data_IF_063304204272
#
_entry.id   IF_063304204272
#
_cell.length_a   1.000
_cell.length_b   1.000
_cell.length_c   1.000
_cell.angle_alpha   90.00
_cell.angle_beta   90.00
_cell.angle_gamma   90.00
#
_symmetry.space_group_name_H-M   'P 1'
#
loop_
_entity.id
_entity.type
_entity.pdbx_description
1 polymer ?
#
# COMPACT_ATOMS: atom_id res chain seq x y z
N UNK A 1 24.85 -11.39 27.47
CA UNK A 1 24.12 -12.37 27.27
C UNK A 1 24.88 -12.84 25.39
N UNK A 2 25.21 -13.55 25.57
CA UNK A 2 26.38 -13.31 24.09
C UNK A 2 25.91 -14.11 22.93
N UNK A 3 24.99 -13.78 21.86
CA UNK A 3 23.89 -14.43 21.14
C UNK A 3 25.07 -15.24 19.96
N UNK A 4 25.27 -16.46 20.38
CA UNK A 4 26.03 -17.43 19.62
C UNK A 4 25.41 -17.39 18.15
N UNK A 5 26.84 -17.34 17.35
CA UNK A 5 26.80 -17.36 15.80
C UNK A 5 26.17 -18.23 15.24
N UNK A 6 24.93 -18.37 14.18
CA UNK A 6 24.74 -19.83 13.47
C UNK A 6 25.51 -20.05 12.62
N UNK A 7 26.01 -21.68 12.26
CA UNK A 7 26.78 -22.39 11.75
C UNK A 7 27.07 -22.01 10.23
N UNK A 8 28.10 -22.42 9.61
CA UNK A 8 27.91 -22.26 8.02
C UNK A 8 27.32 -22.70 7.67
N UNK A 9 26.98 -24.36 7.72
CA UNK A 9 25.92 -24.72 7.09
C UNK A 9 24.70 -24.47 7.69
N UNK A 10 24.09 -23.92 9.01
CA UNK A 10 23.26 -23.47 9.08
C UNK A 10 22.39 -21.57 7.82
N UNK A 11 23.61 -21.28 7.93
CA UNK A 11 23.54 -20.26 6.89
C UNK A 11 23.40 -20.16 5.49
N UNK A 12 24.11 -21.37 4.89
CA UNK A 12 23.73 -21.67 3.72
C UNK A 12 22.88 -22.23 3.42
N UNK A 13 21.98 -22.93 4.07
CA UNK A 13 20.46 -23.68 4.11
C UNK A 13 20.00 -22.54 4.17
N UNK A 14 19.85 -21.75 5.00
CA UNK A 14 18.55 -19.73 5.28
C UNK A 14 19.22 -19.44 3.85
N UNK A 15 19.94 -19.45 2.96
CA UNK A 15 20.50 -19.29 2.13
C UNK A 15 19.61 -19.41 0.67
N UNK A 16 20.13 -21.02 0.68
CA UNK A 16 19.20 -21.79 -0.43
C UNK A 16 17.32 -21.61 -0.24
N UNK A 17 17.46 -21.57 0.55
CA UNK A 17 15.52 -21.94 0.91
C UNK A 17 15.47 -19.94 0.78
N UNK A 18 15.41 -19.08 0.88
CA UNK A 18 15.75 -17.53 0.54
C UNK A 18 15.84 -17.54 -0.92
N UNK A 19 16.97 -18.01 -1.57
CA UNK A 19 16.92 -17.69 -3.18
C UNK A 19 16.11 -18.17 -3.95
N UNK A 20 14.73 -19.60 -3.82
CA UNK A 20 14.37 -19.64 -4.89
C UNK A 20 13.08 -18.78 -4.65
N UNK A 21 12.27 -18.57 -3.39
CA UNK A 21 11.13 -17.55 -3.75
C UNK A 21 11.81 -15.67 -4.56
N UNK A 22 13.19 -15.77 -3.77
CA UNK A 22 13.79 -14.37 -4.36
C UNK A 22 14.08 -14.48 -5.94
N UNK A 23 14.54 -15.42 -6.37
CA UNK A 23 14.79 -15.84 -7.59
C UNK A 23 13.21 -15.14 -8.56
N UNK A 24 12.22 -15.71 -7.82
CA UNK A 24 10.88 -15.96 -8.54
C UNK A 24 10.36 -14.70 -8.42
N UNK A 25 10.64 -14.06 -7.39
CA UNK A 25 9.70 -12.44 -7.62
C UNK A 25 10.90 -11.56 -8.42
N UNK A 26 12.16 -12.05 -8.36
CA UNK A 26 13.17 -11.00 -9.84
C UNK A 26 12.59 -11.19 -10.54
N UNK A 27 12.46 -12.87 -11.25
CA UNK A 27 11.76 -12.99 -12.27
C UNK A 27 10.47 -12.08 -12.66
N UNK A 28 9.42 -12.64 -11.70
CA UNK A 28 8.12 -11.79 -11.96
C UNK A 28 8.46 -10.41 -11.87
N UNK A 29 9.37 -9.24 -11.18
CA UNK A 29 9.67 -8.07 -11.48
C UNK A 29 10.11 -7.86 -12.63
N UNK A 30 10.99 -8.48 -13.46
CA UNK A 30 11.45 -8.56 -14.70
C UNK A 30 10.74 -9.00 -15.85
N UNK A 31 9.68 -9.74 -15.99
CA UNK A 31 9.14 -10.00 -17.11
C UNK A 31 8.34 -9.23 -17.34
N UNK A 32 8.81 -8.52 -18.72
CA UNK A 32 8.11 -7.77 -19.35
C UNK A 32 6.31 -7.98 -19.19
N UNK A 33 5.58 -6.82 -18.82
CA UNK A 33 4.05 -7.73 -19.08
C UNK A 33 3.50 -7.09 -20.41
N UNK A 34 3.12 -8.18 -20.98
CA UNK A 34 2.98 -7.84 -22.58
C UNK A 34 1.93 -7.19 -22.88
N UNK A 35 1.05 -6.41 -21.63
CA UNK A 35 0.08 -5.50 -22.00
C UNK A 35 0.17 -3.98 -21.44
N UNK A 36 -0.86 -3.26 -21.77
CA UNK A 36 -0.77 -1.91 -21.52
C UNK A 36 -0.74 -2.02 -19.72
N UNK A 37 0.62 -1.37 -19.54
CA UNK A 37 0.80 -0.99 -17.93
C UNK A 37 1.25 0.77 -17.65
N UNK A 38 0.86 0.69 -16.65
CA UNK A 38 1.64 2.67 -16.31
C UNK A 38 2.29 2.39 -15.26
N UNK A 39 3.71 2.84 -15.65
CA UNK A 39 4.60 2.61 -14.23
C UNK A 39 4.55 4.12 -13.84
N UNK A 40 4.93 3.95 -12.57
CA UNK A 40 4.84 5.36 -11.57
C UNK A 40 6.22 5.23 -10.33
N UNK A 41 6.52 5.67 -10.01
CA UNK A 41 7.88 6.03 -9.08
C UNK A 41 6.69 6.51 -7.63
N UNK A 42 7.34 5.28 -6.67
CA UNK A 42 6.83 5.06 -5.52
C UNK A 42 7.29 6.09 -4.15
N UNK A 43 6.62 6.40 -3.09
CA UNK A 43 7.41 6.94 -1.92
C UNK A 43 7.20 6.09 -0.79
N UNK A 44 6.27 5.01 -0.87
CA UNK A 44 6.52 3.85 0.43
C UNK A 44 6.68 2.56 -0.27
N UNK A 45 7.13 1.46 0.82
CA UNK A 45 7.70 0.59 0.66
C UNK A 45 6.32 -0.39 0.11
N UNK A 46 5.61 -0.88 0.84
CA UNK A 46 4.09 -1.50 0.68
C UNK A 46 3.12 -1.34 0.67
N UNK A 47 2.66 -1.43 -0.86
CA UNK A 47 1.72 -1.38 -1.17
C UNK A 47 0.81 -2.54 -0.98
N UNK A 48 -0.54 -1.83 -0.66
CA UNK A 48 -1.73 -3.17 0.03
C UNK A 48 -2.48 -3.15 -0.79
N UNK A 49 -3.23 -2.30 -1.25
CA UNK A 49 -4.48 -2.07 -2.08
C UNK A 49 -4.32 -1.22 -3.07
N UNK A 50 -5.23 -1.27 -4.44
CA UNK A 50 -5.18 0.13 -5.36
C UNK A 50 -6.46 -0.01 -6.28
N UNK A 51 -7.25 0.97 -5.73
CA UNK A 51 -8.72 1.33 -6.51
C UNK A 51 -8.61 2.58 -7.55
N UNK A 52 -9.44 2.43 -8.37
CA UNK A 52 -9.85 3.53 -9.62
C UNK A 52 -10.20 4.30 -9.55
N UNK A 53 -9.81 5.76 -9.05
CA UNK A 53 -11.11 6.96 -9.17
C UNK A 53 -11.38 7.36 -10.23
N UNK A 54 -12.43 6.92 -10.91
CA UNK A 54 -13.09 7.26 -12.02
C UNK A 54 -13.03 9.30 -12.60
N UNK A 55 -13.80 9.59 -11.85
CA UNK A 55 -14.04 11.02 -11.58
C UNK A 55 -13.09 11.59 -12.05
N UNK A 56 -11.99 10.97 -10.40
CA UNK A 56 -10.45 11.71 -10.11
C UNK A 56 -9.09 11.56 -11.26
N UNK A 57 -9.78 10.97 -12.48
CA UNK A 57 -8.87 10.22 -13.46
C UNK A 57 -7.09 9.97 -12.65
N UNK A 58 -7.41 9.08 -11.30
CA UNK A 58 -6.40 8.66 -10.80
C UNK A 58 -6.72 7.34 -10.15
N UNK A 59 -5.31 6.49 -9.68
CA UNK A 59 -5.41 5.57 -8.83
C UNK A 59 -5.24 5.93 -7.47
N UNK A 60 -6.05 5.34 -6.69
CA UNK A 60 -6.12 5.43 -5.29
C UNK A 60 -4.88 3.93 -4.78
N UNK A 61 -4.24 5.01 -4.11
CA UNK A 61 -3.25 3.13 -3.43
C UNK A 61 -3.19 3.49 -1.85
N UNK A 62 -3.61 2.29 -1.09
CA UNK A 62 -3.22 2.34 0.75
C UNK A 62 -1.52 1.50 0.57
N UNK A 63 -1.16 2.08 1.97
CA UNK A 63 0.10 1.95 2.63
C UNK A 63 -0.06 0.85 3.53
N UNK A 64 0.85 -0.04 3.57
CA UNK A 64 1.09 -1.09 5.11
C UNK A 64 1.44 0.13 6.38
N UNK A 65 2.42 0.94 5.90
CA UNK A 65 3.35 2.14 6.80
C UNK A 65 1.92 3.01 7.04
N UNK A 66 1.20 3.08 6.36
CA UNK A 66 0.06 4.30 6.79
C UNK A 66 -0.20 5.36 5.81
N UNK A 67 -1.20 5.57 5.35
CA UNK A 67 -1.40 6.61 4.94
C UNK A 67 -2.23 6.00 3.37
N UNK A 68 -2.67 7.06 2.68
CA UNK A 68 -2.91 6.81 0.91
C UNK A 68 -2.10 7.60 0.13
N UNK A 69 -1.84 7.06 -1.11
CA UNK A 69 -1.20 7.71 -2.22
C UNK A 69 -2.29 7.48 -3.31
N UNK A 70 -1.96 9.03 -3.88
CA UNK A 70 -2.61 9.05 -5.50
C UNK A 70 -1.63 8.99 -6.51
N UNK A 71 -2.47 8.70 -7.61
CA UNK A 71 -1.33 8.39 -9.00
C UNK A 71 -2.45 9.38 -9.95
N UNK A 72 -2.03 10.55 -10.34
CA UNK A 72 -2.73 10.60 -11.80
C UNK A 72 -2.29 11.21 -12.76
N UNK A 73 -3.54 9.84 -13.47
CA UNK A 73 -3.41 9.60 -14.71
C UNK A 73 -3.87 10.66 -16.28
N UNK A 74 -3.09 11.64 -16.39
CA UNK A 74 -2.90 11.97 -17.80
C UNK A 74 -4.01 12.16 -18.40
N UNK A 75 -4.83 12.83 -19.61
CA UNK A 75 -5.25 12.53 -20.46
C UNK A 75 -4.51 12.40 -21.78
N UNK A 76 -4.54 11.49 -22.26
CA UNK A 76 -3.46 11.44 -23.72
C UNK A 76 -2.64 10.57 -23.39
N UNK A 77 -1.65 10.74 -24.62
CA UNK A 77 -0.21 10.17 -24.48
C UNK A 77 0.84 10.53 -23.16
N UNK A 78 1.26 9.85 -22.58
CA UNK A 78 1.87 9.84 -21.64
C UNK A 78 3.19 9.21 -21.59
N UNK A 79 4.06 9.70 -21.95
CA UNK A 79 6.03 9.21 -21.91
C UNK A 79 6.58 9.14 -20.66
N UNK A 80 6.96 8.00 -19.59
CA UNK A 80 7.78 7.42 -18.73
C UNK A 80 6.76 7.50 -17.37
N UNK A 81 7.56 7.12 -16.47
CA UNK A 81 6.43 7.08 -15.06
C UNK A 81 6.25 8.13 -14.91
N UNK A 82 4.54 7.31 -13.77
CA UNK A 82 3.91 8.76 -13.26
C UNK A 82 4.23 9.10 -11.97
N UNK A 83 4.50 10.15 -11.11
CA UNK A 83 4.82 10.01 -9.59
C UNK A 83 3.88 9.87 -8.40
N UNK A 84 4.04 9.03 -7.28
CA UNK A 84 2.80 9.06 -6.54
C UNK A 84 2.95 9.72 -5.62
N UNK A 85 1.77 10.73 -5.62
CA UNK A 85 1.39 11.97 -4.63
C UNK A 85 1.06 11.53 -2.98
N UNK A 86 1.21 12.08 -2.01
CA UNK A 86 0.69 12.32 -1.04
C UNK A 86 -0.82 12.39 -0.84
N UNK A 87 -1.77 11.71 -0.77
CA UNK A 87 -3.26 12.31 -0.70
C UNK A 87 -3.53 12.36 0.61
N UNK A 88 -3.45 11.91 1.74
CA UNK A 88 -3.02 11.54 3.21
C UNK A 88 -2.20 11.19 3.67
N UNK A 89 -1.56 11.59 4.74
CA UNK A 89 -0.41 11.66 5.51
C UNK A 89 -1.00 10.31 6.78
N UNK A 90 0.16 9.45 7.08
CA UNK A 90 0.21 8.61 7.99
C UNK A 90 -0.81 9.51 9.16
N UNK A 91 -1.46 8.85 10.40
CA UNK A 91 -1.72 9.52 10.85
C UNK A 91 -1.23 9.42 12.03
N UNK A 92 -0.40 10.69 12.43
CA UNK A 92 0.05 11.28 13.86
C UNK A 92 -0.67 11.01 15.01
N UNK A 93 -1.52 10.96 15.37
CA UNK A 93 -1.92 10.40 16.63
C UNK A 93 -2.22 8.91 17.16
N UNK A 94 -1.98 8.30 15.68
CA UNK A 94 -2.19 6.67 15.69
C UNK A 94 -1.46 6.27 15.17
N UNK A 95 0.16 6.14 15.70
CA UNK A 95 1.75 5.86 14.88
C UNK A 95 1.22 3.68 14.78
N UNK A 96 1.83 3.67 13.56
CA UNK A 96 1.44 2.21 13.40
C UNK A 96 0.59 1.92 12.94
N UNK A 97 -0.49 2.36 13.09
CA UNK A 97 -1.91 1.92 12.43
C UNK A 97 -1.56 1.79 10.59
N UNK A 98 -1.67 0.70 9.86
CA UNK A 98 -1.73 0.07 8.52
C UNK A 98 -2.96 0.68 7.79
N UNK A 99 -2.71 1.15 6.73
CA UNK A 99 -3.65 1.50 5.82
C UNK A 99 -4.08 0.13 4.83
N UNK A 100 -4.83 -0.35 5.03
CA UNK A 100 -4.99 -1.85 4.11
C UNK A 100 -5.79 -1.53 3.12
N UNK A 101 -7.02 -2.33 3.19
CA UNK A 101 -8.04 -2.77 2.18
C UNK A 101 -9.02 -1.30 1.73
N UNK A 102 -8.69 -0.58 0.70
CA UNK A 102 -9.60 0.26 -0.22
C UNK A 102 -11.15 0.45 -0.73
N UNK A 103 -11.76 1.48 -0.74
CA UNK A 103 -12.69 0.85 -1.83
C UNK A 103 -13.10 2.51 -1.57
N UNK A 104 -13.52 2.84 -3.50
CA UNK A 104 -14.62 3.92 -3.89
C UNK A 104 -15.60 4.00 -3.73
N UNK A 105 -16.37 4.70 -3.17
CA UNK A 105 -17.92 4.88 -2.94
C UNK A 105 -18.38 6.12 -3.81
N UNK A 106 -18.65 5.63 -5.02
CA UNK A 106 -18.69 6.78 -6.37
C UNK A 106 -19.66 7.56 -5.99
N UNK A 107 -20.76 6.93 -5.47
CA UNK A 107 -22.10 7.63 -4.92
C UNK A 107 -22.25 8.77 -4.10
N UNK A 108 -21.46 8.94 -3.43
CA UNK A 108 -21.19 9.63 -1.67
C UNK A 108 -19.83 10.41 -1.85
N UNK A 109 -19.08 10.21 -3.34
CA UNK A 109 -17.96 10.63 -3.60
C UNK A 109 -16.80 10.45 -2.23
N UNK A 110 -16.76 9.14 -2.01
CA UNK A 110 -15.83 8.74 -0.36
C UNK A 110 -14.95 8.21 -1.03
N UNK A 111 -14.08 7.37 -0.49
CA UNK A 111 -13.01 6.50 -0.20
C UNK A 111 -13.18 5.92 1.48
N UNK A 112 -13.76 4.50 1.28
CA UNK A 112 -13.24 3.42 2.53
C UNK A 112 -12.27 3.08 2.87
N UNK A 113 -12.15 2.66 3.94
CA UNK A 113 -10.29 2.87 4.20
C UNK A 113 -10.55 1.54 5.40
N UNK A 114 -10.06 0.45 5.11
CA UNK A 114 -9.58 -0.28 6.52
C UNK A 114 -8.32 -0.10 7.20
N UNK A 115 -8.59 0.35 8.57
CA UNK A 115 -7.25 0.46 9.28
C UNK A 115 -6.66 -0.62 10.41
N UNK A 116 -6.31 -0.69 11.19
CA UNK A 116 -5.01 -1.83 11.86
C UNK A 116 -4.23 -1.47 12.06
N UNK A 117 -3.78 -1.90 13.55
CA UNK A 117 -2.60 -1.98 14.28
C UNK A 117 -2.19 -3.54 13.57
N UNK A 118 -1.05 -3.77 12.52
CA UNK A 118 -1.46 -5.18 11.97
C UNK A 118 -0.19 -5.84 12.96
N UNK A 119 0.57 -5.21 13.77
CA UNK A 119 1.65 -6.16 14.30
C UNK A 119 1.26 -5.99 15.44
N UNK A 120 0.49 -5.51 16.15
CA UNK A 120 0.31 -5.83 18.12
C UNK A 120 -1.53 -6.05 17.88
N UNK A 121 -2.39 -6.01 16.81
CA UNK A 121 -4.18 -6.94 17.07
C UNK A 121 -4.46 -5.32 18.07
N UNK A 122 -4.49 -4.44 18.18
CA UNK A 122 -5.20 -3.95 19.17
C UNK A 122 -6.02 -2.74 18.72
N UNK A 123 -6.09 -2.52 17.20
CA UNK A 123 -6.73 -1.96 16.65
C UNK A 123 -7.29 -2.26 15.54
N UNK A 124 -8.96 -2.20 14.95
CA UNK A 124 -9.61 -2.29 13.61
C UNK A 124 -10.62 -1.45 13.73
N UNK A 125 -10.62 -0.64 12.22
CA UNK A 125 -11.10 0.36 12.21
C UNK A 125 -12.00 0.53 10.82
N UNK A 126 -12.70 1.33 10.55
CA UNK A 126 -13.38 1.69 9.00
C UNK A 126 -13.02 3.25 9.01
N UNK A 127 -12.64 4.04 8.39
CA UNK A 127 -12.88 5.42 7.58
C UNK A 127 -13.60 5.55 6.41
N UNK A 128 -13.98 7.05 6.68
CA UNK A 128 -14.59 7.27 5.38
C UNK A 128 -13.54 8.77 4.99
N UNK A 129 -13.00 8.82 3.66
CA UNK A 129 -12.29 10.37 3.29
C UNK A 129 -13.18 10.77 2.08
N UNK A 130 -13.30 12.13 2.24
CA UNK A 130 -13.86 12.66 1.19
C UNK A 130 -13.06 12.58 0.05
N UNK A 131 -13.59 12.79 -1.37
CA UNK A 131 -12.53 12.27 -2.49
C UNK A 131 -11.97 13.20 -2.81
N UNK A 132 -12.66 14.75 -2.61
CA UNK A 132 -11.88 16.39 -3.12
C UNK A 132 -11.27 16.69 -2.51
N UNK A 133 -11.58 16.31 -1.09
CA UNK A 133 -10.50 17.48 0.08
C UNK A 133 -9.50 16.48 0.76
N UNK A 134 -9.65 15.50 0.48
CA UNK A 134 -9.33 14.38 1.44
C UNK A 134 -9.49 14.29 2.87
N UNK A 135 -10.66 14.91 3.14
CA UNK A 135 -10.91 15.22 4.54
C UNK A 135 -11.42 13.96 5.46
N UNK A 136 -11.11 13.79 6.59
CA UNK A 136 -12.34 12.40 7.21
C UNK A 136 -12.93 12.71 7.24
N UNK A 137 -13.89 11.75 7.22
CA UNK A 137 -15.74 12.06 7.26
C UNK A 137 -16.28 11.29 8.63
N UNK A 138 -15.60 9.75 8.55
CA UNK A 138 -16.07 9.23 9.82
C UNK A 138 -14.24 8.39 9.89
N UNK A 139 -14.53 8.08 11.28
CA UNK A 139 -13.62 7.23 11.55
C UNK A 139 -14.28 6.03 12.65
N UNK A 140 -14.79 4.77 13.03
CA UNK A 140 -15.53 4.17 13.12
C UNK A 140 -14.63 2.84 13.37
N UNK A 141 -14.48 2.80 15.16
CA UNK A 141 -13.47 1.59 15.39
C UNK A 141 -14.21 0.32 15.59
N UNK A 142 -14.25 -0.68 14.94
CA UNK A 142 -15.17 -1.88 14.67
C UNK A 142 -14.86 -3.32 16.23
N UNK A 143 -15.56 -3.72 16.90
CA UNK A 143 -15.67 -4.56 17.60
C UNK A 143 -14.69 -5.36 17.86
N UNK A 144 -13.53 -5.13 18.16
CA UNK A 144 -11.99 -6.47 18.30
C UNK A 144 -11.41 -6.03 16.57
N UNK A 145 -10.34 -7.24 17.01
CA UNK A 145 -9.34 -7.34 15.83
C UNK A 145 -10.70 -8.87 15.04
#
# INVERSE_FOLDING_TARGET
>A
MALAMPSGSFMALLLLLTAVPMAFIVSLERSASSGPHIGYHSKWWFRESVEWDDRGGRFIVSCFEGGLGQIVVPDGEFSGALEEETAVAALKELPGISFLGIRVDRRRNRLLVVLADVLRGRFGGVAAYDLDSWQQLFLTQLSGP
#
